data_IF_806511952061
#
_entry.id   IF_806511952061
#
_cell.length_a   1.000
_cell.length_b   1.000
_cell.length_c   1.000
_cell.angle_alpha   90.00
_cell.angle_beta   90.00
_cell.angle_gamma   90.00
#
_symmetry.space_group_name_H-M   'P 1'
#
loop_
_entity.id
_entity.type
_entity.pdbx_description
1 polymer ?
#
# COMPACT_ATOMS: atom_id res chain seq x y z
N UNK A 1 -52.36 -16.09 -34.49
CA UNK A 1 -51.85 -15.36 -33.57
C UNK A 1 -50.68 -15.30 -34.48
N UNK A 2 -50.60 -14.35 -35.61
CA UNK A 2 -49.40 -13.96 -36.10
C UNK A 2 -47.87 -13.78 -35.13
N UNK A 3 -47.10 -14.48 -34.84
CA UNK A 3 -45.84 -13.72 -33.91
C UNK A 3 -44.94 -12.89 -34.96
N UNK A 4 -44.86 -11.99 -34.35
CA UNK A 4 -44.42 -10.90 -35.51
C UNK A 4 -42.44 -11.43 -35.46
N UNK A 5 -42.51 -12.40 -36.70
CA UNK A 5 -40.71 -12.92 -36.22
C UNK A 5 -39.61 -11.67 -36.45
N UNK A 6 -40.27 -9.95 -36.77
CA UNK A 6 -39.18 -8.85 -36.09
C UNK A 6 -39.14 -8.85 -34.93
N UNK A 7 -40.24 -8.78 -34.39
CA UNK A 7 -39.88 -8.31 -33.11
C UNK A 7 -39.05 -9.18 -32.00
N UNK A 8 -39.61 -10.68 -32.55
CA UNK A 8 -38.45 -11.55 -32.08
C UNK A 8 -37.10 -11.82 -32.19
N UNK A 9 -36.56 -11.31 -33.17
CA UNK A 9 -35.06 -10.71 -33.86
C UNK A 9 -34.44 -9.98 -32.75
N UNK A 10 -35.19 -8.92 -32.38
CA UNK A 10 -34.92 -7.49 -32.18
C UNK A 10 -34.60 -7.91 -30.39
N UNK A 11 -35.40 -8.81 -30.15
CA UNK A 11 -35.58 -9.34 -28.61
C UNK A 11 -34.28 -10.00 -27.93
N UNK A 12 -34.18 -11.15 -29.60
CA UNK A 12 -32.66 -11.48 -29.75
C UNK A 12 -31.34 -11.19 -29.38
N UNK A 13 -31.28 -10.10 -30.57
CA UNK A 13 -30.29 -8.57 -30.15
C UNK A 13 -29.81 -8.19 -28.97
N UNK A 14 -30.96 -8.02 -28.63
CA UNK A 14 -31.09 -6.90 -27.25
C UNK A 14 -30.42 -7.94 -26.30
N UNK A 15 -31.06 -9.18 -26.02
CA UNK A 15 -30.65 -10.10 -24.98
C UNK A 15 -29.27 -10.63 -25.18
N UNK A 16 -28.93 -10.40 -26.30
CA UNK A 16 -27.24 -10.93 -26.24
C UNK A 16 -26.20 -9.94 -26.08
N UNK A 17 -26.44 -8.60 -26.76
CA UNK A 17 -25.61 -6.95 -26.09
C UNK A 17 -26.22 -6.91 -24.47
N UNK A 18 -27.11 -7.81 -23.73
CA UNK A 18 -27.39 -7.54 -23.02
C UNK A 18 -26.61 -8.30 -21.45
N UNK A 19 -26.24 -8.92 -22.23
CA UNK A 19 -25.32 -10.49 -21.46
C UNK A 19 -24.04 -10.21 -21.70
N UNK A 20 -23.99 -9.42 -23.09
CA UNK A 20 -22.16 -9.10 -23.51
C UNK A 20 -21.73 -8.26 -22.10
N UNK A 21 -22.50 -7.28 -22.09
CA UNK A 21 -22.42 -5.89 -21.15
C UNK A 21 -22.49 -6.52 -19.99
N UNK A 22 -22.96 -7.41 -19.17
CA UNK A 22 -22.89 -7.68 -18.30
C UNK A 22 -21.45 -8.68 -17.73
N UNK A 23 -21.33 -9.58 -18.23
CA UNK A 23 -19.93 -10.01 -18.74
C UNK A 23 -18.72 -8.99 -18.84
N UNK A 24 -18.58 -8.25 -19.51
CA UNK A 24 -17.96 -7.21 -19.61
C UNK A 24 -17.84 -6.10 -18.63
N UNK A 25 -19.13 -6.19 -17.70
CA UNK A 25 -19.30 -5.47 -16.52
C UNK A 25 -18.46 -6.38 -15.28
N UNK A 26 -19.00 -7.64 -15.39
CA UNK A 26 -17.78 -8.89 -14.32
C UNK A 26 -16.53 -8.72 -14.41
N UNK A 27 -16.02 -8.82 -15.59
CA UNK A 27 -14.44 -9.00 -15.80
C UNK A 27 -13.92 -7.74 -15.42
N UNK A 28 -14.47 -6.53 -15.60
CA UNK A 28 -13.91 -5.09 -15.49
C UNK A 28 -13.96 -5.34 -14.03
N UNK A 29 -15.23 -5.32 -13.07
CA UNK A 29 -15.10 -5.67 -11.73
C UNK A 29 -14.29 -6.20 -10.79
N UNK A 30 -14.02 -7.63 -11.61
CA UNK A 30 -12.82 -8.57 -11.23
C UNK A 30 -11.68 -7.92 -11.39
N UNK A 31 -11.08 -7.24 -12.56
CA UNK A 31 -9.44 -6.74 -12.59
C UNK A 31 -9.36 -5.77 -11.50
N UNK A 32 -10.62 -4.75 -11.35
CA UNK A 32 -10.50 -3.54 -10.68
C UNK A 32 -10.24 -4.04 -9.32
N UNK A 33 -10.63 -5.00 -8.61
CA UNK A 33 -10.64 -5.55 -7.48
C UNK A 33 -9.38 -6.99 -7.27
N UNK A 34 -8.62 -6.90 -7.97
CA UNK A 34 -7.28 -8.02 -8.27
C UNK A 34 -6.22 -6.95 -8.07
N UNK A 35 -5.65 -6.52 -7.10
CA UNK A 35 -4.63 -5.68 -7.43
C UNK A 35 -3.11 -6.80 -7.69
N UNK A 36 -2.62 -5.95 -8.49
CA UNK A 36 -1.24 -6.60 -8.98
C UNK A 36 -0.29 -7.22 -8.16
N UNK A 37 0.39 -8.02 -8.03
CA UNK A 37 1.34 -8.37 -7.29
C UNK A 37 2.73 -8.58 -7.66
N UNK A 38 4.14 -8.65 -7.28
CA UNK A 38 5.02 -8.95 -8.06
C UNK A 38 6.21 -9.71 -6.99
N UNK A 39 6.50 -10.93 -7.11
CA UNK A 39 7.62 -11.19 -6.38
C UNK A 39 8.68 -11.35 -6.91
N UNK A 40 9.40 -11.08 -5.96
CA UNK A 40 11.19 -11.39 -6.46
C UNK A 40 11.80 -12.23 -5.66
N UNK A 41 12.15 -13.53 -6.05
CA UNK A 41 13.09 -14.29 -4.84
C UNK A 41 14.36 -13.91 -4.60
N UNK A 42 15.02 -14.44 -3.68
CA UNK A 42 16.47 -13.90 -3.64
C UNK A 42 17.07 -14.90 -3.73
N UNK A 43 18.98 -14.21 -3.78
CA UNK A 43 19.73 -14.96 -4.58
C UNK A 43 20.19 -16.05 -3.90
N UNK A 44 20.12 -15.91 -2.51
CA UNK A 44 20.46 -17.45 -1.60
C UNK A 44 19.17 -18.14 -1.47
N UNK A 45 18.79 -19.32 -1.89
CA UNK A 45 17.56 -19.56 -1.32
C UNK A 45 17.54 -20.39 -0.03
N UNK A 46 18.63 -20.23 0.77
CA UNK A 46 18.27 -20.75 1.98
C UNK A 46 17.90 -18.92 2.83
N UNK A 47 17.95 -18.12 2.33
CA UNK A 47 17.09 -16.81 3.23
C UNK A 47 15.99 -17.00 3.20
N UNK A 48 15.35 -17.40 4.12
CA UNK A 48 13.65 -17.67 4.43
C UNK A 48 12.79 -16.57 5.07
N UNK A 49 13.68 -15.36 4.47
CA UNK A 49 12.47 -13.67 5.04
C UNK A 49 11.97 -13.80 4.35
N UNK A 50 10.63 -13.22 4.30
CA UNK A 50 10.25 -12.07 3.23
C UNK A 50 9.57 -11.06 3.84
N UNK A 51 9.76 -9.93 2.90
CA UNK A 51 9.43 -8.61 3.03
C UNK A 51 7.95 -8.35 2.24
N UNK A 52 7.04 -8.36 2.74
CA UNK A 52 5.80 -7.94 1.46
C UNK A 52 5.63 -5.91 1.87
N UNK A 53 5.95 -5.25 0.62
CA UNK A 53 5.83 -3.85 0.75
C UNK A 53 4.63 -3.77 0.42
N UNK A 54 3.88 -2.47 0.70
CA UNK A 54 2.60 -2.44 0.10
C UNK A 54 2.53 -0.74 -0.27
N UNK A 55 1.78 -0.59 -1.39
CA UNK A 55 1.77 0.98 -1.54
C UNK A 55 0.53 1.69 -1.47
N UNK A 56 0.71 2.93 -1.69
CA UNK A 56 -0.98 2.92 -1.75
C UNK A 56 -2.11 2.62 -1.64
N UNK A 57 -2.03 2.18 -0.31
CA UNK A 57 -3.85 1.73 0.35
C UNK A 57 -4.85 2.35 -0.05
N UNK A 58 -4.55 4.34 0.27
CA UNK A 58 -5.52 5.37 -0.32
C UNK A 58 -4.92 5.87 -1.42
N UNK A 59 -5.85 5.96 -2.41
CA UNK A 59 -5.87 6.33 -3.73
C UNK A 59 -5.41 7.54 -3.85
N UNK A 60 -5.53 8.55 -2.93
CA UNK A 60 -4.64 9.70 -2.81
C UNK A 60 -3.62 10.44 -2.15
N UNK A 61 -3.09 9.00 -2.13
CA UNK A 61 -1.38 9.12 -2.10
C UNK A 61 -0.81 8.44 -2.61
N UNK A 62 -0.75 9.38 -3.76
CA UNK A 62 -0.06 8.31 -5.00
C UNK A 62 1.70 7.83 -5.35
N UNK A 63 2.49 8.69 -4.05
CA UNK A 63 4.28 8.67 -3.88
C UNK A 63 3.91 6.94 -3.80
N UNK A 64 3.59 6.07 -2.78
CA UNK A 64 3.80 4.72 -2.43
C UNK A 64 3.48 4.00 -3.90
N UNK A 65 2.65 3.83 -4.56
CA UNK A 65 2.71 3.45 -6.08
C UNK A 65 3.87 3.39 -6.67
N UNK A 66 4.32 4.47 -7.01
CA UNK A 66 4.92 5.34 -7.84
C UNK A 66 6.55 4.77 -7.03
N UNK A 67 6.64 4.54 -6.18
CA UNK A 67 7.90 4.33 -5.47
C UNK A 67 7.97 2.64 -5.58
N UNK A 68 6.70 1.85 -5.12
CA UNK A 68 6.87 0.44 -5.72
C UNK A 68 7.13 -0.07 -7.46
N UNK A 69 6.64 1.06 -7.90
CA UNK A 69 7.31 1.10 -9.71
C UNK A 69 8.59 1.20 -10.12
N UNK A 70 9.15 2.01 -9.19
CA UNK A 70 10.55 2.48 -9.21
C UNK A 70 11.73 1.23 -8.96
N UNK A 71 10.70 0.57 -7.30
CA UNK A 71 11.16 -0.73 -6.70
C UNK A 71 11.46 -1.66 -7.60
N UNK A 72 10.19 -1.94 -8.29
CA UNK A 72 10.48 -3.18 -9.14
C UNK A 72 11.06 -2.77 -10.43
N UNK A 73 11.40 -2.14 -10.55
CA UNK A 73 12.45 -1.51 -12.03
C UNK A 73 13.58 -1.89 -11.20
N UNK A 74 14.21 -1.69 -10.35
CA UNK A 74 15.45 -1.79 -9.51
C UNK A 74 15.92 -3.01 -9.20
N UNK A 75 14.78 -3.71 -8.52
CA UNK A 75 14.36 -5.22 -8.54
C UNK A 75 15.08 -6.09 -9.54
N UNK A 76 14.17 -5.97 -11.10
CA UNK A 76 14.27 -6.32 -12.31
C UNK A 76 16.14 -6.78 -12.25
N UNK A 77 16.82 -5.75 -12.26
CA UNK A 77 18.24 -5.44 -12.52
C UNK A 77 19.09 -5.87 -11.44
N UNK A 78 18.62 -5.91 -10.28
CA UNK A 78 19.43 -6.14 -9.21
C UNK A 78 18.62 -7.26 -8.30
N UNK A 79 19.27 -8.38 -8.03
CA UNK A 79 18.61 -9.79 -7.16
C UNK A 79 18.66 -9.50 -5.92
N UNK A 80 17.32 -9.07 -4.93
CA UNK A 80 17.41 -9.00 -3.37
C UNK A 80 17.69 -10.43 -3.02
N UNK A 81 18.47 -10.06 -1.49
CA UNK A 81 19.38 -10.70 -0.57
C UNK A 81 17.93 -11.50 0.20
N UNK A 82 16.57 -11.04 -0.01
CA UNK A 82 15.32 -12.08 0.48
C UNK A 82 13.88 -11.53 -0.39
N UNK A 83 13.58 -12.48 0.03
CA UNK A 83 11.95 -13.00 -0.56
C UNK A 83 11.62 -11.24 -0.52
N UNK A 84 11.19 -10.87 -1.46
CA UNK A 84 10.36 -9.51 -1.91
C UNK A 84 8.94 -9.54 -2.66
N UNK A 85 7.97 -9.06 -1.76
CA UNK A 85 6.42 -9.00 -2.55
C UNK A 85 6.04 -7.20 -2.55
N UNK A 86 5.89 -7.32 -3.61
CA UNK A 86 5.23 -5.88 -3.76
C UNK A 86 3.98 -5.81 -4.31
N UNK A 87 3.18 -5.24 -3.60
CA UNK A 87 1.56 -4.49 -4.44
C UNK A 87 1.30 -3.22 -4.46
N UNK A 88 1.67 -3.06 -5.64
CA UNK A 88 1.98 -1.59 -6.08
C UNK A 88 0.62 -0.02 -5.17
N UNK A 89 -0.36 -1.21 -5.79
CA UNK A 89 -1.38 0.16 -6.02
C UNK A 89 -3.08 -1.23 -5.43
N UNK A 90 -3.03 -1.56 -4.02
CA UNK A 90 -4.62 -2.39 -3.70
C UNK A 90 -5.60 -1.85 -3.88
N UNK A 91 -5.88 -0.31 -3.66
CA UNK A 91 -6.65 0.29 -4.41
C UNK A 91 -6.71 1.29 -5.62
N UNK A 92 -6.89 0.54 -7.01
CA UNK A 92 -6.84 1.16 -8.11
C UNK A 92 -7.99 2.18 -8.32
N UNK A 93 -9.06 2.13 -7.98
CA UNK A 93 -10.02 2.84 -8.37
C UNK A 93 -9.99 4.41 -7.60
N UNK A 94 -9.20 3.96 -6.32
CA UNK A 94 -8.94 5.45 -5.31
C UNK A 94 -8.07 6.08 -6.27
N UNK A 95 -7.13 5.27 -6.53
CA UNK A 95 -5.39 5.88 -6.97
C UNK A 95 -5.95 6.48 -8.06
N UNK A 96 -6.51 5.94 -9.54
CA UNK A 96 -7.14 6.55 -10.61
C UNK A 96 -8.17 7.98 -10.52
N UNK A 97 -8.98 7.70 -9.38
CA UNK A 97 -9.68 8.91 -9.20
C UNK A 97 -9.54 10.02 -8.03
N UNK A 98 -7.95 9.97 -7.36
CA UNK A 98 -7.80 10.45 -6.36
C UNK A 98 -8.17 10.61 -4.90
N UNK A 99 -9.17 9.57 -4.70
CA UNK A 99 -9.83 9.29 -3.67
C UNK A 99 -9.24 8.34 -2.81
N UNK A 100 -9.21 8.35 -1.34
CA UNK A 100 -8.56 7.63 0.10
C UNK A 100 -9.86 6.68 -0.01
N UNK A 101 -10.82 6.47 -0.16
CA UNK A 101 -11.17 5.52 -0.24
C UNK A 101 -11.77 5.07 -1.51
N UNK A 102 -11.96 3.13 -1.12
CA UNK A 102 -12.75 2.54 -2.16
C UNK A 102 -13.79 3.21 -2.52
N UNK A 103 -14.20 2.93 -4.07
CA UNK A 103 -15.29 3.56 -4.65
C UNK A 103 -16.56 2.74 -4.30
N UNK A 104 -17.76 3.00 -4.61
CA UNK A 104 -18.78 2.27 -4.14
C UNK A 104 -18.96 0.99 -5.13
N UNK A 105 -19.52 -0.31 -4.72
CA UNK A 105 -20.27 -0.03 -3.40
C UNK A 105 -20.06 0.06 -2.12
N UNK A 106 -18.26 -0.31 -1.74
CA UNK A 106 -18.15 -0.06 -0.65
C UNK A 106 -17.56 1.36 0.01
N UNK A 107 -17.21 2.36 -0.58
CA UNK A 107 -17.09 3.27 -0.15
C UNK A 107 -16.35 3.22 1.23
N UNK A 108 -15.46 2.75 1.57
CA UNK A 108 -14.68 2.14 2.87
C UNK A 108 -13.56 2.60 2.52
N UNK A 109 -12.58 3.23 4.11
CA UNK A 109 -11.18 3.34 4.05
C UNK A 109 -10.72 1.63 4.15
N UNK A 110 -9.94 1.09 3.12
CA UNK A 110 -9.28 0.03 2.88
C UNK A 110 -8.43 -0.22 4.69
N UNK A 111 -7.46 0.91 5.06
CA UNK A 111 -7.05 0.81 6.31
C UNK A 111 -7.91 0.96 7.82
N UNK A 112 -9.48 0.17 7.19
CA UNK A 112 -10.24 0.12 8.44
C UNK A 112 -10.78 -1.09 8.13
N UNK A 113 -10.62 -1.60 7.65
CA UNK A 113 -10.73 -3.00 7.13
C UNK A 113 -10.10 -4.92 7.12
N UNK A 114 -9.03 -4.19 8.43
CA UNK A 114 -7.83 -5.33 8.48
C UNK A 114 -8.87 -5.81 9.96
N UNK A 115 -10.06 -6.12 10.85
CA UNK A 115 -10.26 -7.00 11.89
C UNK A 115 -10.42 -8.13 11.07
N UNK A 116 -9.90 -9.44 11.87
CA UNK A 116 -9.77 -10.22 11.86
C UNK A 116 -9.65 -11.13 10.91
N UNK A 117 -10.33 -11.86 9.53
CA UNK A 117 -9.91 -12.38 8.58
C UNK A 117 -9.71 -10.95 7.00
N UNK A 118 -9.92 -9.51 7.85
CA UNK A 118 -10.45 -8.85 6.59
C UNK A 118 -11.84 -8.46 5.92
N UNK A 119 -12.28 -7.22 6.63
CA UNK A 119 -13.95 -7.01 5.92
C UNK A 119 -14.41 -6.79 4.51
N UNK A 120 -13.39 -6.41 3.76
CA UNK A 120 -13.76 -6.34 2.64
C UNK A 120 -13.09 -7.64 1.39
N UNK A 121 -12.55 -8.07 0.21
CA UNK A 121 -12.49 -8.34 -0.39
C UNK A 121 -10.75 -8.11 -0.61
N UNK A 122 -10.15 -6.71 -0.42
CA UNK A 122 -8.69 -6.06 -1.33
C UNK A 122 -8.32 -6.05 0.29
N UNK A 123 -8.49 -6.06 1.59
CA UNK A 123 -8.02 -6.18 2.90
C UNK A 123 -7.76 -7.87 3.07
N UNK A 124 -8.82 -8.83 2.78
CA UNK A 124 -8.64 -10.56 2.63
C UNK A 124 -7.51 -10.77 1.94
N UNK A 125 -7.29 -9.79 0.65
CA UNK A 125 -5.87 -10.21 0.13
C UNK A 125 -4.59 -9.87 0.29
N UNK A 126 -4.48 -8.74 0.78
CA UNK A 126 -3.62 -7.70 1.78
C UNK A 126 -3.35 -8.84 2.59
N UNK A 127 -4.20 -9.06 3.33
CA UNK A 127 -4.01 -10.22 4.96
C UNK A 127 -2.86 -11.54 4.29
N UNK A 128 -3.67 -12.41 3.30
CA UNK A 128 -2.89 -13.43 2.47
C UNK A 128 -1.60 -12.83 2.44
N UNK A 129 -0.74 -12.05 1.93
CA UNK A 129 0.40 -11.86 2.10
C UNK A 129 1.10 -11.78 3.38
N UNK A 130 0.45 -10.06 4.09
CA UNK A 130 0.97 -10.16 5.61
C UNK A 130 1.10 -11.16 6.36
N UNK A 131 0.22 -12.23 6.37
CA UNK A 131 0.10 -13.94 7.49
C UNK A 131 1.88 -14.25 6.79
N UNK A 132 1.74 -14.52 5.45
CA UNK A 132 3.01 -15.56 5.29
C UNK A 132 4.35 -14.12 4.89
N UNK A 133 4.30 -13.74 5.42
CA UNK A 133 5.75 -12.66 5.61
C UNK A 133 6.22 -12.03 7.32
N UNK A 134 7.23 -11.63 6.91
CA UNK A 134 8.15 -11.43 7.84
C UNK A 134 8.22 -10.04 8.80
N UNK A 135 8.31 -9.11 7.77
CA UNK A 135 8.20 -7.72 7.64
C UNK A 135 7.35 -7.10 6.87
N UNK A 136 6.30 -6.17 6.94
CA UNK A 136 5.74 -5.28 6.29
C UNK A 136 6.15 -4.25 6.14
N UNK A 137 5.73 -3.69 5.17
CA UNK A 137 6.18 -1.69 4.71
C UNK A 137 5.14 -1.46 4.20
N UNK A 138 3.91 -0.47 4.74
CA UNK A 138 2.86 0.00 4.48
C UNK A 138 3.23 1.53 3.91
N UNK A 139 3.10 1.89 2.52
CA UNK A 139 3.10 3.20 2.19
C UNK A 139 2.57 4.15 1.94
N UNK A 140 2.53 4.96 3.03
CA UNK A 140 1.56 6.49 3.18
C UNK A 140 1.88 7.51 2.64
N UNK A 141 1.40 8.46 3.06
CA UNK A 141 1.53 10.02 3.00
C UNK A 141 0.52 10.62 4.18
N UNK A 142 1.40 11.80 4.55
CA UNK A 142 0.79 12.23 6.28
C UNK A 142 0.81 13.52 5.93
N UNK A 143 0.02 14.36 6.55
CA UNK A 143 -0.01 15.93 6.61
C UNK A 143 1.19 16.64 7.36
N UNK A 144 1.35 17.74 7.16
CA UNK A 144 2.75 18.24 7.47
C UNK A 144 3.89 17.37 7.65
N UNK A 145 5.14 18.51 8.33
CA UNK A 145 6.26 17.91 8.70
C UNK A 145 5.86 17.67 10.31
N UNK A 146 6.51 16.04 11.15
CA UNK A 146 6.21 15.73 12.49
C UNK A 146 6.73 16.70 12.87
N UNK A 147 8.28 17.01 12.95
CA UNK A 147 8.90 17.80 13.45
C UNK A 147 8.32 19.78 14.11
N UNK A 148 7.41 20.12 12.91
CA UNK A 148 7.00 21.12 12.93
C UNK A 148 5.70 21.11 13.74
N UNK A 149 5.24 19.55 13.35
CA UNK A 149 3.57 19.67 13.88
C UNK A 149 3.77 18.20 14.59
N UNK A 150 3.94 17.95 16.11
CA UNK A 150 4.51 16.56 16.89
C UNK A 150 3.41 16.00 16.35
N UNK A 151 2.02 16.24 16.23
CA UNK A 151 0.44 15.62 16.06
C UNK A 151 0.30 14.91 14.79
N UNK A 152 1.22 15.62 13.71
CA UNK A 152 0.97 15.18 12.42
C UNK A 152 2.02 13.57 11.73
N UNK A 153 1.30 13.28 10.75
CA UNK A 153 2.53 12.24 10.04
C UNK A 153 3.49 11.99 9.29
N UNK A 154 3.22 13.34 8.45
CA UNK A 154 3.59 13.39 7.43
C UNK A 154 5.32 13.53 7.92
N UNK A 155 6.27 13.04 7.03
CA UNK A 155 7.73 13.05 7.30
C UNK A 155 7.95 12.21 8.51
N UNK A 156 7.64 11.26 8.56
CA UNK A 156 7.78 10.10 9.90
C UNK A 156 7.98 8.72 9.09
N UNK A 157 8.34 8.03 10.15
CA UNK A 157 8.56 6.70 9.93
C UNK A 157 8.12 5.69 11.50
N UNK A 158 7.12 5.08 11.43
CA UNK A 158 6.21 4.34 12.37
C UNK A 158 6.54 3.33 12.63
N UNK A 159 7.30 2.41 13.78
CA UNK A 159 7.13 1.34 13.30
C UNK A 159 6.08 0.65 14.32
N UNK A 160 5.47 -0.60 14.33
CA UNK A 160 5.29 -1.31 15.39
C UNK A 160 5.64 -1.53 16.97
N UNK A 161 5.50 -1.75 17.93
CA UNK A 161 5.91 -2.19 19.40
C UNK A 161 7.44 -3.21 19.18
N UNK A 162 7.53 -3.72 17.98
CA UNK A 162 8.50 -4.59 17.55
C UNK A 162 9.91 -3.74 17.70
N UNK A 163 10.87 -4.50 18.41
CA UNK A 163 12.03 -4.13 18.15
C UNK A 163 13.21 -4.18 16.89
N UNK A 164 12.70 -5.31 16.22
CA UNK A 164 13.21 -5.46 15.21
C UNK A 164 12.50 -4.22 13.77
N UNK A 165 11.58 -3.75 14.08
CA UNK A 165 10.30 -3.14 12.94
C UNK A 165 11.32 -1.27 13.35
N UNK A 166 11.29 -1.30 14.88
CA UNK A 166 11.86 -0.26 15.76
C UNK A 166 13.47 0.35 15.34
N UNK A 167 14.39 -0.80 15.19
CA UNK A 167 15.59 -0.59 14.89
C UNK A 167 15.93 -0.41 13.37
N UNK A 168 15.05 -0.79 12.05
CA UNK A 168 14.69 -0.76 11.11
C UNK A 168 14.84 0.75 10.30
N UNK A 169 13.24 1.22 11.23
CA UNK A 169 12.93 2.56 11.38
C UNK A 169 14.06 3.45 11.52
N UNK A 170 14.70 3.42 12.70
CA UNK A 170 15.89 4.06 12.65
C UNK A 170 16.89 4.36 11.71
N UNK A 171 17.30 2.97 10.92
CA UNK A 171 18.07 3.10 9.84
C UNK A 171 17.43 3.82 8.69
N UNK A 172 16.26 3.49 8.35
CA UNK A 172 15.63 4.04 7.19
C UNK A 172 15.54 5.44 7.50
N UNK A 173 15.22 6.58 8.85
CA UNK A 173 15.11 7.68 8.76
C UNK A 173 16.54 8.48 8.84
N UNK A 174 17.71 7.38 9.28
CA UNK A 174 18.92 8.27 9.13
C UNK A 174 19.48 8.12 7.65
N UNK A 175 19.15 7.32 7.01
CA UNK A 175 19.79 7.20 5.79
C UNK A 175 18.72 8.30 4.26
N UNK A 176 17.04 8.53 5.04
CA UNK A 176 16.79 9.69 4.20
C UNK A 176 17.00 10.77 4.45
N UNK A 177 17.07 11.10 5.98
CA UNK A 177 17.87 12.34 6.00
C UNK A 177 19.42 12.80 5.63
N UNK A 178 19.82 11.93 4.88
CA UNK A 178 21.32 12.28 4.21
C UNK A 178 21.28 13.37 3.24
N UNK A 179 19.49 13.19 2.88
CA UNK A 179 19.37 13.92 1.25
C UNK A 179 18.81 15.25 2.02
N UNK A 180 17.95 15.20 3.02
CA UNK A 180 17.33 16.51 3.27
C UNK A 180 18.35 17.56 4.52
N UNK A 181 18.12 19.15 3.54
CA UNK A 181 18.77 20.13 4.35
C UNK A 181 17.81 20.77 5.32
N UNK A 182 16.73 21.28 5.15
CA UNK A 182 16.15 21.30 5.43
C UNK A 182 15.57 20.70 6.97
N UNK A 183 16.25 20.99 8.48
CA UNK A 183 16.24 20.51 9.98
C UNK A 183 14.70 19.96 10.15
N UNK A 184 13.83 21.14 9.53
CA UNK A 184 11.92 21.39 10.10
C UNK A 184 11.57 19.98 8.64
N UNK A 185 11.97 19.82 7.90
CA UNK A 185 11.58 18.65 7.45
C UNK A 185 11.98 17.18 6.98
N UNK A 186 12.97 17.34 8.17
CA UNK A 186 13.29 16.02 8.14
C UNK A 186 12.57 14.48 8.99
N UNK A 187 12.76 13.40 8.33
CA UNK A 187 12.22 12.67 8.77
C UNK A 187 12.80 12.20 10.61
N UNK A 188 11.40 11.62 11.18
CA UNK A 188 11.69 10.83 12.45
C UNK A 188 10.87 9.33 12.52
N UNK A 189 11.55 8.53 13.35
CA UNK A 189 11.08 7.26 14.01
C UNK A 189 10.10 7.64 14.89
N UNK A 190 8.83 7.72 14.98
CA UNK A 190 7.84 8.16 15.71
C UNK A 190 7.27 6.84 16.20
N UNK A 191 7.05 6.92 17.41
CA UNK A 191 6.42 6.16 18.79
C UNK A 191 5.10 6.05 18.75
N UNK A 192 3.98 6.69 17.88
CA UNK A 192 2.56 6.46 17.79
C UNK A 192 1.94 5.47 17.76
N UNK A 193 2.21 4.61 17.23
CA UNK A 193 1.66 2.84 17.92
C UNK A 193 1.64 2.21 18.99
N UNK A 194 2.96 2.76 19.43
CA UNK A 194 3.58 2.09 20.55
C UNK A 194 2.95 2.55 21.88
N UNK A 195 2.04 3.44 21.99
CA UNK A 195 1.47 3.98 22.80
C UNK A 195 0.41 2.86 23.67
N UNK A 196 -0.45 2.63 22.46
CA UNK A 196 -1.74 1.51 23.00
C UNK A 196 -1.57 0.41 21.65
N UNK A 197 -1.88 -1.07 22.11
CA UNK A 197 -1.84 -1.80 21.43
C UNK A 197 -2.86 -1.62 19.82
N UNK A 198 -3.48 -0.38 19.44
CA UNK A 198 -4.58 -0.64 18.70
C UNK A 198 -4.63 1.03 18.92
N UNK A 199 -3.88 2.00 18.46
CA UNK A 199 -4.41 3.29 18.45
C UNK A 199 -5.63 3.59 17.14
N UNK A 200 -5.25 3.04 16.22
CA UNK A 200 -6.58 2.87 15.01
C UNK A 200 -6.53 1.43 14.75
N UNK A 201 -8.42 1.50 15.25
CA UNK A 201 -8.60 0.04 15.56
C UNK A 201 -8.92 -0.11 14.07
N UNK A 202 -8.60 -1.17 13.40
CA UNK A 202 -9.03 -2.33 12.38
C UNK A 202 -7.84 -1.84 11.31
N UNK A 203 -7.08 -0.98 11.21
CA UNK A 203 -5.86 -0.81 10.60
C UNK A 203 -4.51 -1.86 10.22
N UNK A 204 -3.85 -1.80 9.43
CA UNK A 204 -2.60 -2.54 9.49
C UNK A 204 -2.06 -2.85 10.45
N UNK A 205 -1.82 -1.61 10.57
CA UNK A 205 -1.06 -1.44 11.59
C UNK A 205 -1.64 -2.09 12.92
N UNK A 206 -2.65 -2.09 12.90
CA UNK A 206 -3.26 -3.08 14.63
C UNK A 206 -3.40 -4.46 14.55
N UNK A 207 -4.14 -4.53 13.17
CA UNK A 207 -3.81 -6.12 12.94
C UNK A 207 -2.28 -6.73 13.19
N UNK A 208 -1.26 -6.30 12.75
CA UNK A 208 0.13 -6.03 12.59
C UNK A 208 0.76 -6.69 14.35
N UNK A 209 -0.32 -5.87 15.10
CA UNK A 209 0.76 -5.70 16.68
C UNK A 209 -0.49 -6.54 17.25
N UNK A 210 -1.16 -6.88 17.10
CA UNK A 210 -2.44 -7.96 17.11
C UNK A 210 -1.95 -9.57 16.92
N UNK A 211 -1.07 -9.45 15.70
CA UNK A 211 -0.59 -10.84 15.50
C UNK A 211 1.28 -11.05 15.54
N UNK A 212 1.42 -10.14 16.16
CA UNK A 212 3.26 -10.29 16.46
C UNK A 212 3.89 -10.29 14.95
N UNK A 213 3.38 -9.44 13.96
CA UNK A 213 3.64 -9.23 12.85
C UNK A 213 4.75 -8.02 13.09
N UNK A 214 5.97 -7.79 12.12
CA UNK A 214 6.77 -7.00 12.30
C UNK A 214 6.26 -6.23 10.99
N UNK A 215 6.29 -4.82 11.37
CA UNK A 215 5.47 -3.47 10.85
C UNK A 215 5.97 -2.38 10.62
N UNK A 216 6.32 -1.58 9.61
CA UNK A 216 6.57 0.01 9.15
C UNK A 216 5.88 0.65 8.35
N UNK A 217 5.05 1.95 9.01
CA UNK A 217 4.17 2.62 7.89
C UNK A 217 5.62 3.56 7.85
N UNK A 218 5.52 3.99 6.14
CA UNK A 218 6.08 5.20 5.88
C UNK A 218 5.16 6.55 5.22
N UNK A 219 5.63 7.26 5.96
CA UNK A 219 4.59 8.42 6.15
C UNK A 219 5.12 9.72 5.39
N UNK A 220 5.28 9.86 3.59
CA UNK A 220 5.87 11.36 3.45
C UNK A 220 4.60 12.69 3.40
N UNK A 221 5.05 13.59 3.23
CA UNK A 221 4.40 14.76 3.89
C UNK A 221 3.55 15.09 2.05
N UNK A 222 3.00 14.84 2.17
CA UNK A 222 2.19 14.57 0.64
C UNK A 222 0.38 15.02 0.69
N UNK A 223 0.11 14.93 2.02
CA UNK A 223 -1.28 15.60 1.85
C UNK A 223 -1.68 17.54 1.95
N UNK A 224 -2.08 17.93 1.61
CA UNK A 224 -2.52 19.30 2.16
C UNK A 224 -2.06 20.44 1.48
N UNK A 225 -1.66 21.39 1.91
CA UNK A 225 -0.66 22.73 1.11
C UNK A 225 0.76 22.78 1.13
N UNK A 226 1.09 22.17 2.62
CA UNK A 226 2.81 21.51 2.61
C UNK A 226 3.43 20.64 1.80
N UNK A 227 2.49 19.77 0.99
CA UNK A 227 3.05 18.53 0.22
C UNK A 227 4.02 18.94 -0.38
N UNK A 228 4.79 17.96 -0.29
CA UNK A 228 6.14 18.00 -1.26
C UNK A 228 5.87 17.75 -2.86
N UNK A 229 6.77 17.80 -3.73
CA UNK A 229 7.04 17.64 -4.44
C UNK A 229 6.96 15.86 -4.91
N UNK A 230 5.64 15.56 -5.84
CA UNK A 230 5.58 14.07 -5.92
C UNK A 230 7.00 13.53 -6.28
N UNK A 231 8.15 13.72 -6.83
CA UNK A 231 8.98 13.20 -6.86
C UNK A 231 10.22 12.88 -6.31
N UNK A 232 10.11 13.97 -5.28
CA UNK A 232 10.72 14.17 -3.51
C UNK A 232 9.95 12.72 -2.99
N UNK A 233 8.86 12.88 -2.75
CA UNK A 233 8.08 11.90 -1.78
C UNK A 233 8.90 10.77 -2.23
N UNK A 234 8.75 9.94 -3.81
CA UNK A 234 9.02 9.07 -4.06
C UNK A 234 10.19 8.63 -4.15
N UNK A 235 11.27 9.77 -4.45
CA UNK A 235 13.29 9.55 -4.19
C UNK A 235 13.01 9.31 -2.59
N UNK A 236 12.46 9.75 -1.57
CA UNK A 236 12.20 9.58 -0.25
C UNK A 236 11.83 8.38 0.26
N UNK A 237 10.65 7.94 -0.32
CA UNK A 237 10.51 6.32 0.04
C UNK A 237 11.02 5.32 -0.65
N UNK A 238 12.16 5.83 -2.07
CA UNK A 238 12.58 4.71 -2.13
C UNK A 238 14.37 4.73 -1.98
N UNK A 239 14.97 5.64 -1.19
CA UNK A 239 16.05 5.73 -0.21
C UNK A 239 15.95 4.54 0.78
N UNK A 240 14.64 4.29 1.87
CA UNK A 240 14.18 4.23 2.76
C UNK A 240 14.07 2.72 2.27
N UNK A 241 13.44 2.16 1.59
CA UNK A 241 13.33 0.47 0.90
C UNK A 241 14.83 0.23 0.44
N UNK A 242 15.30 0.78 -0.14
CA UNK A 242 16.45 0.90 -0.93
C UNK A 242 17.51 0.26 0.21
N UNK A 243 17.61 1.21 1.39
CA UNK A 243 18.59 0.59 2.50
C UNK A 243 18.19 -0.50 3.21
N UNK A 244 16.57 -0.35 3.63
CA UNK A 244 16.47 -2.05 3.67
C UNK A 244 16.54 -3.41 3.15
N UNK A 245 16.38 -3.22 1.57
CA UNK A 245 16.99 -4.23 1.15
C UNK A 245 18.51 -4.61 0.53
N UNK A 246 19.67 -3.70 0.93
CA UNK A 246 21.04 -4.19 1.42
C UNK A 246 21.45 -4.03 2.20
N UNK A 247 20.33 -4.13 3.85
CA UNK A 247 20.84 -4.52 5.40
C UNK A 247 20.16 -5.43 6.39
N UNK A 248 19.49 -6.22 5.25
CA UNK A 248 18.57 -7.71 5.66
C UNK A 248 18.76 -8.92 4.83
#
# INVERSE_FOLDING_TARGET
MKVNIKKLKYDKIFLIIFIIIIIFLSLFYLILNNPKVYTFLPKDKSSNKTIFILGSVHGNEPAGTKACNKLIEYLNKNVPNNKIIIMPMPNLLGYYTNNRYQLKPFNSDINRNFSNEGEDRISKIILKYVRNSDLIIDLHEGYEYHIRYPKSMGSSVIPNKSKYANDLAHKMVKSVNMTIKDKNKKFVASNFYNKEDCYLPDSLACYCNKNNKNYISIETTGLNHNKQDINIRVEQQLIMLKNILKNN
#
